data_IF_008439399346
#
_entry.id   IF_008439399346
#
_cell.length_a   1.000
_cell.length_b   1.000
_cell.length_c   1.000
_cell.angle_alpha   90.00
_cell.angle_beta   90.00
_cell.angle_gamma   90.00
#
_symmetry.space_group_name_H-M   'P 1'
#
loop_
_entity.id
_entity.type
_entity.pdbx_description
1 polymer ?
#
# COMPACT_ATOMS: atom_id res chain seq x y z
N UNK A 1 4.35 -30.09 -18.50
CA UNK A 1 3.87 -29.51 -17.02
C UNK A 1 3.07 -28.70 -17.23
N UNK A 2 1.55 -28.72 -17.60
CA UNK A 2 0.22 -28.40 -17.47
C UNK A 2 -0.34 -28.09 -16.54
N UNK A 3 -0.33 -29.41 -15.15
CA UNK A 3 -2.02 -30.14 -14.96
C UNK A 3 -1.97 -29.37 -13.69
N UNK A 4 -1.38 -28.19 -13.17
CA UNK A 4 -1.99 -27.69 -11.13
C UNK A 4 -2.93 -26.43 -11.66
N UNK A 5 -2.71 -25.79 -13.16
CA UNK A 5 -3.83 -24.90 -13.39
C UNK A 5 -5.02 -25.20 -13.87
N UNK A 6 -5.54 -26.85 -14.58
CA UNK A 6 -6.76 -26.93 -15.24
C UNK A 6 -7.83 -27.03 -13.85
N UNK A 7 -8.34 -26.07 -14.12
CA UNK A 7 -9.72 -26.11 -13.10
C UNK A 7 -9.85 -24.51 -12.39
N UNK A 8 -9.18 -23.77 -12.53
CA UNK A 8 -9.48 -22.25 -11.52
C UNK A 8 -9.67 -21.24 -12.47
N UNK A 9 -11.16 -21.08 -12.42
CA UNK A 9 -11.53 -19.75 -13.28
C UNK A 9 -11.10 -18.53 -12.33
N UNK A 10 -9.95 -17.71 -12.12
CA UNK A 10 -9.71 -16.50 -11.16
C UNK A 10 -10.25 -15.47 -11.49
N UNK A 11 -10.73 -15.61 -12.97
CA UNK A 11 -11.40 -13.80 -13.31
C UNK A 11 -12.74 -13.97 -12.38
N UNK A 12 -13.23 -12.29 -12.37
CA UNK A 12 -13.86 -11.82 -11.84
C UNK A 12 -13.73 -11.05 -10.46
N UNK A 13 -14.52 -10.36 -10.01
CA UNK A 13 -14.44 -9.52 -8.70
C UNK A 13 -13.71 -10.02 -7.46
N UNK A 14 -13.07 -9.51 -6.88
CA UNK A 14 -12.47 -10.20 -5.86
C UNK A 14 -12.61 -8.87 -4.71
N UNK A 15 -12.27 -9.19 -3.34
CA UNK A 15 -11.70 -8.09 -1.99
C UNK A 15 -10.21 -8.85 -1.48
N UNK A 16 -9.72 -7.68 -1.51
CA UNK A 16 -8.57 -8.05 -1.12
C UNK A 16 -8.06 -7.20 -0.05
N UNK A 17 -7.73 -7.30 1.09
CA UNK A 17 -7.13 -7.15 2.42
C UNK A 17 -5.42 -7.20 2.51
N UNK A 18 -5.23 -6.19 2.83
CA UNK A 18 -3.31 -6.06 2.84
C UNK A 18 -2.89 -5.57 4.59
N UNK A 19 -1.92 -5.94 4.59
CA UNK A 19 -1.76 -5.43 6.21
C UNK A 19 -0.10 -5.49 6.10
N UNK A 20 0.07 -4.28 5.81
CA UNK A 20 1.91 -4.02 6.33
C UNK A 20 2.39 -3.66 7.27
N UNK A 21 3.41 -4.48 7.93
CA UNK A 21 4.02 -3.13 9.00
C UNK A 21 5.62 -3.04 9.00
N UNK A 22 5.82 -1.86 9.49
CA UNK A 22 7.39 -1.43 9.28
C UNK A 22 7.21 -0.75 11.04
N UNK A 23 8.58 -0.68 11.38
CA UNK A 23 9.51 0.02 12.43
C UNK A 23 10.05 1.19 12.05
N UNK A 24 9.87 1.70 13.15
CA UNK A 24 10.53 3.47 12.96
C UNK A 24 11.55 3.06 14.08
N UNK A 25 12.68 3.60 13.74
CA UNK A 25 13.80 4.09 14.85
C UNK A 25 13.15 5.83 15.03
N UNK A 26 12.81 5.99 15.83
CA UNK A 26 12.57 7.25 16.33
C UNK A 26 13.29 8.10 17.73
N UNK A 27 14.55 9.08 17.23
CA UNK A 27 15.02 9.52 18.65
C UNK A 27 13.98 9.60 19.53
N UNK A 28 14.67 9.60 20.68
CA UNK A 28 14.36 9.85 22.03
C UNK A 28 13.18 8.58 22.80
N UNK A 29 12.47 8.16 21.67
CA UNK A 29 10.95 7.65 21.90
C UNK A 29 10.99 6.14 21.51
N UNK A 30 12.31 5.39 20.63
CA UNK A 30 12.76 4.83 20.62
C UNK A 30 12.35 3.61 18.85
N UNK A 31 12.02 3.16 19.51
CA UNK A 31 11.67 1.57 18.14
C UNK A 31 10.12 1.53 18.14
N UNK A 32 8.97 2.15 17.28
CA UNK A 32 7.84 2.29 17.36
C UNK A 32 7.24 1.55 15.87
N UNK A 33 6.40 0.91 16.16
CA UNK A 33 5.90 -0.38 15.13
C UNK A 33 4.21 0.49 14.47
N UNK A 34 4.53 0.09 12.92
CA UNK A 34 3.31 1.12 12.44
C UNK A 34 2.97 -0.03 11.68
N UNK A 35 1.27 -0.45 11.93
CA UNK A 35 0.43 -1.39 11.26
C UNK A 35 -0.28 -0.78 10.27
N UNK A 36 -0.37 -0.47 8.75
CA UNK A 36 -1.11 -0.56 7.98
C UNK A 36 -2.14 -1.54 7.49
N UNK A 37 -3.19 -0.90 7.20
CA UNK A 37 -4.06 -1.92 7.08
C UNK A 37 -4.89 -1.19 5.70
N UNK A 38 -5.05 -1.88 4.73
CA UNK A 38 -5.84 -1.03 3.26
C UNK A 38 -6.46 -2.69 2.79
N UNK A 39 -8.13 -1.96 2.86
CA UNK A 39 -8.58 -2.88 2.08
C UNK A 39 -9.03 -2.49 0.60
N UNK A 40 -9.13 -3.47 -0.92
CA UNK A 40 -9.37 -3.20 -1.57
C UNK A 40 -10.61 -3.51 -2.92
N UNK A 41 -10.50 -3.32 -3.74
CA UNK A 41 -11.92 -4.27 -4.40
C UNK A 41 -10.57 -4.71 -5.92
N UNK A 42 -10.65 -5.64 -6.50
CA UNK A 42 -9.56 -5.94 -7.43
C UNK A 42 -10.59 -6.77 -8.45
N UNK A 43 -10.25 -6.73 -9.41
CA UNK A 43 -11.07 -7.47 -10.81
C UNK A 43 -9.43 -8.14 -11.53
N UNK A 44 -9.85 -9.43 -11.50
CA UNK A 44 -8.77 -10.48 -12.05
C UNK A 44 -9.85 -10.40 -13.21
N UNK A 45 -8.56 -10.63 -14.83
CA UNK A 45 -9.10 -10.79 -15.51
C UNK A 45 -8.41 -11.92 -16.08
N UNK A 46 -8.89 -12.80 -17.24
CA UNK A 46 -8.00 -13.87 -18.14
C UNK A 46 -7.65 -13.27 -19.58
N UNK A 47 -6.41 -13.07 -19.91
CA UNK A 47 -6.26 -12.73 -21.22
C UNK A 47 -6.07 -13.74 -21.87
N UNK A 48 -6.10 -13.21 -23.60
CA UNK A 48 -6.21 -14.06 -24.61
C UNK A 48 -4.65 -15.01 -24.48
N UNK A 49 -3.75 -14.79 -24.11
CA UNK A 49 -2.41 -15.06 -23.47
C UNK A 49 -2.55 -16.31 -22.72
N UNK A 50 -3.35 -16.39 -21.88
CA UNK A 50 -3.53 -17.31 -20.90
C UNK A 50 -2.75 -16.93 -19.33
N UNK A 51 -2.55 -15.61 -19.38
CA UNK A 51 -2.13 -15.04 -18.21
C UNK A 51 -3.20 -14.10 -17.29
N UNK A 52 -3.55 -14.29 -16.07
CA UNK A 52 -4.02 -13.63 -15.35
C UNK A 52 -3.59 -12.19 -15.41
N UNK A 53 -4.10 -11.26 -15.05
CA UNK A 53 -4.05 -9.83 -14.31
C UNK A 53 -5.03 -9.29 -13.73
N UNK A 54 -4.23 -8.65 -12.93
CA UNK A 54 -5.03 -8.33 -11.51
C UNK A 54 -5.13 -6.46 -11.54
N UNK A 55 -6.23 -5.42 -11.50
CA UNK A 55 -6.10 -4.73 -11.35
C UNK A 55 -7.18 -4.34 -10.33
N UNK A 56 -7.04 -2.90 -9.19
CA UNK A 56 -7.47 -2.74 -7.80
C UNK A 56 -7.44 -1.33 -7.62
N UNK A 57 -8.77 -1.07 -6.82
CA UNK A 57 -8.69 0.40 -6.44
C UNK A 57 -8.67 -0.03 -4.95
N UNK A 58 -8.00 0.98 -3.92
CA UNK A 58 -7.99 1.35 -2.99
C UNK A 58 -9.40 2.08 -2.11
N UNK A 59 -9.77 1.18 -1.18
CA UNK A 59 -10.89 1.34 -0.52
C UNK A 59 -10.95 2.25 0.71
N UNK A 60 -9.97 1.41 2.00
CA UNK A 60 -9.78 2.57 2.64
C UNK A 60 -8.50 1.88 3.00
N UNK A 61 -7.40 3.09 3.93
CA UNK A 61 -6.20 2.95 4.46
C UNK A 61 -6.24 3.60 5.77
N UNK A 62 -5.62 2.80 7.07
CA UNK A 62 -5.69 3.06 8.55
C UNK A 62 -4.08 2.58 8.79
N UNK A 63 -3.80 3.35 9.47
CA UNK A 63 -2.03 2.79 10.57
C UNK A 63 -2.76 2.85 11.69
N UNK A 64 -1.88 1.79 12.23
CA UNK A 64 -1.82 2.01 13.77
C UNK A 64 -0.46 1.87 14.60
N UNK A 65 -0.21 3.05 15.41
CA UNK A 65 1.37 2.98 16.07
C UNK A 65 1.25 2.30 16.93
N UNK A 66 2.37 1.22 17.18
CA UNK A 66 2.85 1.08 18.96
C UNK A 66 4.31 1.48 19.70
N UNK A 67 4.17 2.05 20.31
CA UNK A 67 3.15 2.37 21.38
C UNK A 67 2.41 3.25 20.60
N UNK A 68 0.75 3.46 21.18
CA UNK A 68 -0.12 4.50 20.85
C UNK A 68 0.09 5.94 21.38
N UNK A 69 0.88 6.26 20.63
CA UNK A 69 1.44 7.92 20.93
C UNK A 69 0.71 9.19 20.42
N UNK A 70 0.05 8.41 19.44
CA UNK A 70 -0.68 9.47 18.31
C UNK A 70 -1.20 8.51 17.12
N UNK A 71 -2.32 8.79 16.63
CA UNK A 71 -2.93 8.30 15.32
C UNK A 71 -2.80 9.26 13.96
N UNK A 72 -2.43 8.07 13.24
CA UNK A 72 -2.27 8.58 11.82
C UNK A 72 -3.42 8.42 11.01
N UNK A 73 -4.20 9.39 10.47
CA UNK A 73 -4.93 9.45 9.46
C UNK A 73 -4.80 9.56 8.21
N UNK A 74 -5.34 9.20 6.91
CA UNK A 74 -5.04 8.99 5.57
C UNK A 74 -6.23 9.96 5.15
N UNK A 75 -6.51 11.17 4.88
CA UNK A 75 -7.77 11.81 4.27
C UNK A 75 -8.56 10.63 3.18
N UNK A 76 -9.48 11.21 3.07
CA UNK A 76 -9.91 10.77 1.81
C UNK A 76 -9.28 10.87 0.07
N UNK A 77 -8.96 12.42 0.80
CA UNK A 77 -8.48 12.45 -0.43
C UNK A 77 -6.74 11.97 -0.92
N UNK A 78 -6.51 11.88 -0.01
CA UNK A 78 -4.88 11.48 0.18
C UNK A 78 -5.48 9.62 -0.40
N UNK A 79 -6.58 8.74 0.08
CA UNK A 79 -6.93 7.73 -0.65
C UNK A 79 -7.43 7.31 -2.13
N UNK A 80 -8.24 8.73 -2.31
CA UNK A 80 -8.57 8.91 -3.43
C UNK A 80 -7.58 9.01 -4.41
N UNK A 81 -6.49 9.54 -4.17
CA UNK A 81 -5.24 9.67 -5.33
C UNK A 81 -4.38 8.44 -5.48
N UNK A 82 -4.97 7.64 -4.80
CA UNK A 82 -3.74 6.30 -4.84
C UNK A 82 -4.81 5.80 -6.72
N UNK A 83 -3.49 5.55 -7.21
CA UNK A 83 -3.99 5.39 -8.78
C UNK A 83 -4.23 4.01 -9.09
N UNK A 84 -5.10 3.04 -9.25
CA UNK A 84 -5.08 2.05 -9.94
C UNK A 84 -4.40 1.62 -10.46
N UNK A 85 -3.69 0.40 -10.40
CA UNK A 85 -3.02 -0.33 -10.88
C UNK A 85 -2.87 -1.54 -11.53
N UNK A 86 -2.36 -2.05 -12.82
CA UNK A 86 -2.96 -3.49 -13.15
C UNK A 86 -1.43 -4.28 -13.32
N UNK A 87 -1.27 -5.05 -13.00
CA UNK A 87 -0.08 -5.89 -12.20
C UNK A 87 -0.39 -7.68 -12.64
N UNK A 88 0.54 -8.35 -13.09
CA UNK A 88 0.41 -9.89 -13.33
C UNK A 88 0.00 -10.04 -12.07
N UNK A 89 -1.01 -11.48 -12.16
CA UNK A 89 -1.34 -12.42 -11.58
C UNK A 89 -0.35 -13.64 -11.64
N UNK A 90 0.86 -13.85 -10.82
CA UNK A 90 1.80 -15.16 -11.58
C UNK A 90 0.97 -16.63 -10.92
N UNK A 91 0.76 -17.21 -11.42
CA UNK A 91 0.73 -18.85 -10.83
C UNK A 91 1.22 -19.74 -11.39
N UNK A 92 2.46 -20.41 -10.06
CA UNK A 92 3.06 -21.58 -10.45
C UNK A 92 2.84 -22.94 -9.54
N UNK A 93 2.86 -23.91 -10.61
CA UNK A 93 2.54 -24.80 -9.42
C UNK A 93 4.05 -25.63 -8.27
N UNK A 94 3.86 -25.48 -7.26
CA UNK A 94 5.34 -25.90 -6.63
C UNK A 94 4.74 -26.88 -5.09
N UNK A 95 5.07 -27.89 -4.78
CA UNK A 95 5.11 -28.81 -3.93
C UNK A 95 3.63 -29.23 -3.74
N UNK A 96 3.01 -29.53 -5.13
CA UNK A 96 1.31 -30.22 -5.20
C UNK A 96 0.48 -28.95 -4.68
N UNK A 97 0.60 -28.02 -4.65
CA UNK A 97 -0.08 -26.78 -4.80
C UNK A 97 -0.07 -25.50 -5.18
N UNK A 98 -0.82 -24.56 -6.10
CA UNK A 98 -0.89 -23.29 -6.42
C UNK A 98 -0.26 -21.85 -6.20
N UNK A 99 1.27 -21.93 -6.02
CA UNK A 99 2.00 -20.17 -5.45
C UNK A 99 1.07 -19.34 -6.37
N UNK A 100 0.92 -18.26 -6.18
CA UNK A 100 0.70 -17.04 -6.37
C UNK A 100 1.56 -15.42 -5.89
N UNK A 101 1.79 -15.26 -7.03
CA UNK A 101 2.79 -13.46 -7.02
C UNK A 101 2.11 -12.58 -7.25
N UNK A 102 2.26 -11.97 -6.90
CA UNK A 102 1.81 -10.40 -7.28
C UNK A 102 2.89 -9.49 -6.44
N UNK A 103 3.20 -8.21 -7.81
CA UNK A 103 4.10 -7.41 -7.63
C UNK A 103 3.15 -6.08 -8.16
N UNK A 104 3.08 -5.30 -6.86
CA UNK A 104 2.01 -4.09 -7.52
C UNK A 104 2.39 -2.67 -8.35
N UNK A 105 3.65 -2.85 -8.52
CA UNK A 105 5.03 -2.05 -8.93
C UNK A 105 5.17 -0.44 -7.86
N UNK A 106 6.16 -0.10 -8.12
CA UNK A 106 6.59 0.82 -7.26
C UNK A 106 4.97 2.10 -7.24
N UNK A 107 4.82 2.78 -6.16
CA UNK A 107 4.10 4.37 -5.98
C UNK A 107 5.09 4.71 -5.18
N UNK A 108 4.71 6.02 -6.02
CA UNK A 108 5.16 7.05 -5.91
C UNK A 108 4.53 8.18 -5.18
N UNK A 109 4.63 8.90 -4.43
CA UNK A 109 3.57 9.45 -3.32
C UNK A 109 3.92 10.86 -3.13
N UNK A 110 3.52 12.16 -3.22
CA UNK A 110 3.59 13.41 -3.04
C UNK A 110 4.51 13.95 -4.11
N UNK A 111 5.03 13.30 -5.11
CA UNK A 111 6.23 13.58 -6.25
C UNK A 111 5.73 13.08 -7.31
N UNK A 112 6.43 14.13 -8.38
CA UNK A 112 6.87 13.52 -9.81
C UNK A 112 8.15 12.35 -10.09
N UNK A 113 7.91 11.09 -9.91
CA UNK A 113 9.15 9.88 -10.43
C UNK A 113 9.43 10.74 -11.49
N UNK A 114 9.25 10.91 -12.76
CA UNK A 114 9.92 11.44 -13.65
C UNK A 114 10.80 12.65 -14.28
N UNK A 115 9.93 13.39 -12.46
CA UNK A 115 11.49 14.73 -12.53
C UNK A 115 12.24 14.62 -11.52
N UNK A 116 12.27 13.33 -10.95
CA UNK A 116 13.32 13.20 -9.50
C UNK A 116 13.53 11.66 -9.78
N UNK A 117 14.32 10.58 -10.20
CA UNK A 117 14.55 9.45 -9.32
C UNK A 117 14.61 9.36 -8.17
N UNK A 118 15.58 10.57 -7.19
CA UNK A 118 15.34 10.28 -5.47
C UNK A 118 14.10 11.04 -4.75
N UNK A 119 14.11 10.89 -3.61
CA UNK A 119 13.08 11.52 -2.85
C UNK A 119 13.58 12.86 -2.50
N UNK A 120 12.66 14.12 -3.19
CA UNK A 120 12.54 15.32 -2.92
C UNK A 120 13.06 15.60 -0.98
N UNK A 121 13.71 17.22 -1.23
CA UNK A 121 14.45 17.32 0.21
C UNK A 121 13.90 18.05 0.77
N UNK A 122 12.87 18.78 -0.21
CA UNK A 122 12.21 20.06 0.65
C UNK A 122 10.96 20.22 -0.42
N UNK A 123 9.97 20.94 0.29
CA UNK A 123 8.68 20.99 -0.25
C UNK A 123 8.85 22.33 -1.79
N UNK A 124 9.66 22.80 -1.82
CA UNK A 124 9.65 23.37 -3.05
C UNK A 124 10.63 23.46 -4.47
N UNK A 125 10.82 21.89 -4.08
CA UNK A 125 11.57 20.92 -4.83
C UNK A 125 10.49 20.53 -6.20
N UNK A 126 10.97 21.03 -7.28
CA UNK A 126 10.48 20.77 -8.76
C UNK A 126 9.56 19.36 -9.17
N UNK A 127 10.32 18.51 -8.37
CA UNK A 127 9.52 17.05 -8.42
C UNK A 127 8.06 17.43 -7.30
N UNK A 128 8.42 18.25 -6.41
CA UNK A 128 7.34 17.87 -5.29
C UNK A 128 5.67 18.22 -6.33
N UNK A 129 4.71 17.70 -5.95
CA UNK A 129 3.44 18.07 -6.72
C UNK A 129 2.35 17.68 -5.10
N UNK A 130 1.20 18.75 -5.87
CA UNK A 130 -0.23 18.08 -5.31
C UNK A 130 -0.74 16.87 -5.57
N UNK A 131 0.03 15.96 -4.32
CA UNK A 131 -0.31 14.42 -5.09
C UNK A 131 -2.24 14.04 -4.87
N UNK A 132 -2.65 14.74 -3.51
CA UNK A 132 -3.64 14.46 -3.72
C UNK A 132 -5.27 15.75 -3.58
N UNK A 133 -4.57 16.85 -4.40
CA UNK A 133 -5.43 17.64 -4.88
C UNK A 133 -6.30 18.51 -3.83
N UNK A 134 -5.36 18.76 -2.47
CA UNK A 134 -6.23 18.70 -1.45
C UNK A 134 -5.64 20.98 -0.99
N UNK A 135 -4.74 20.80 -2.16
CA UNK A 135 -4.08 22.04 -2.29
C UNK A 135 -2.86 22.77 -1.88
N UNK A 136 -2.19 21.55 -1.02
CA UNK A 136 -0.74 21.70 -0.12
C UNK A 136 0.06 20.80 -0.97
N UNK A 137 1.52 21.15 -0.81
CA UNK A 137 2.35 20.30 -1.40
C UNK A 137 2.84 19.04 -0.80
N UNK A 138 3.67 18.19 -1.92
CA UNK A 138 3.39 16.55 -1.62
C UNK A 138 2.21 15.95 -1.58
N UNK A 139 2.07 15.09 -0.61
CA UNK A 139 0.70 14.28 0.29
C UNK A 139 0.60 14.76 1.96
N UNK A 140 -0.24 15.14 1.81
CA UNK A 140 -1.00 15.33 3.22
C UNK A 140 -1.45 13.92 4.41
N UNK A 141 -0.48 13.94 5.22
CA UNK A 141 -1.38 12.99 6.14
C UNK A 141 -1.75 13.45 7.79
N UNK A 142 -2.22 12.98 8.24
CA UNK A 142 -2.72 13.63 9.92
C UNK A 142 -2.12 12.73 10.88
N UNK A 143 -1.88 13.33 11.84
CA UNK A 143 -1.53 12.99 13.18
C UNK A 143 -2.18 13.65 14.13
N UNK A 144 -2.82 12.84 14.64
CA UNK A 144 -3.57 13.45 16.13
C UNK A 144 -3.08 12.63 17.18
N UNK A 145 -2.65 13.95 18.07
CA UNK A 145 -1.92 14.04 19.69
C UNK A 145 -2.60 14.18 20.72
N UNK A 146 -2.36 13.14 21.35
CA UNK A 146 -3.09 13.71 22.73
C UNK A 146 -2.61 15.19 23.05
N UNK A 147 -3.59 16.21 23.73
CA UNK A 147 -3.19 17.36 24.40
C UNK A 147 -2.62 18.58 23.09
N UNK A 148 -2.46 18.43 21.97
CA UNK A 148 -1.92 18.80 20.94
C UNK A 148 -2.80 19.29 19.63
N UNK A 149 -4.09 18.26 19.79
CA UNK A 149 -4.85 18.02 18.38
C UNK A 149 -4.24 17.88 17.24
N UNK A 150 -4.81 17.83 16.06
CA UNK A 150 -4.34 17.05 14.61
C UNK A 150 -3.05 18.04 13.95
N UNK A 151 -1.91 17.39 13.54
CA UNK A 151 -0.83 17.54 12.82
C UNK A 151 -0.88 17.50 11.23
N UNK A 152 -1.30 18.07 10.93
CA UNK A 152 -0.67 17.82 9.21
C UNK A 152 0.90 17.95 8.44
N UNK A 153 1.10 16.93 7.71
CA UNK A 153 2.01 16.17 7.86
C UNK A 153 2.64 16.39 6.22
N UNK A 154 3.52 16.70 5.52
CA UNK A 154 3.58 16.81 4.74
C UNK A 154 4.84 15.88 3.82
N UNK A 155 4.45 15.09 3.11
CA UNK A 155 5.29 13.71 3.07
C UNK A 155 5.49 13.18 1.55
N UNK A 156 6.70 13.09 1.36
CA UNK A 156 6.84 11.87 -0.09
C UNK A 156 7.35 10.16 0.36
N UNK A 157 7.27 9.67 -0.59
CA UNK A 157 7.40 8.53 -0.28
C UNK A 157 7.54 7.55 -1.78
N UNK A 158 8.30 6.35 -1.36
CA UNK A 158 8.40 5.18 -2.44
C UNK A 158 8.17 4.12 -2.30
N UNK A 159 7.51 2.88 -2.11
CA UNK A 159 7.68 1.68 -2.04
C UNK A 159 7.17 0.88 -3.11
N UNK A 160 7.13 -0.79 -2.97
CA UNK A 160 6.66 -1.44 -3.64
C UNK A 160 6.11 -2.63 -3.06
N UNK A 161 4.57 -3.08 -2.96
CA UNK A 161 4.63 -4.27 -2.19
C UNK A 161 4.59 -5.00 -3.22
N UNK A 162 5.23 -6.41 -2.93
CA UNK A 162 5.33 -7.93 -3.45
C UNK A 162 4.67 -8.53 -2.72
N UNK A 163 3.74 -9.38 -2.78
CA UNK A 163 2.21 -10.07 -2.32
C UNK A 163 3.18 -11.87 -3.04
N UNK A 164 3.33 -12.72 -2.12
CA UNK A 164 3.34 -13.84 -2.46
C UNK A 164 2.57 -14.85 -1.52
N UNK A 165 2.20 -15.71 -1.86
CA UNK A 165 1.16 -17.07 -1.12
C UNK A 165 0.81 -17.86 -2.24
N UNK A 166 -0.13 -18.74 -1.56
CA UNK A 166 -0.87 -19.67 -2.00
C UNK A 166 -2.27 -19.77 -2.22
N UNK A 167 -2.80 -20.51 -3.71
CA UNK A 167 -4.22 -20.19 -3.62
C UNK A 167 -4.85 -21.74 -2.77
N UNK A 168 -5.57 -21.13 -1.77
CA UNK A 168 -5.91 -21.96 -0.96
C UNK A 168 -7.69 -22.69 -1.24
N UNK A 169 -8.25 -21.71 -2.25
CA UNK A 169 -9.43 -22.53 -2.97
C UNK A 169 -10.20 -21.46 -4.24
N UNK A 170 -10.81 -22.04 -5.23
CA UNK A 170 -11.09 -21.30 -6.36
C UNK A 170 -11.57 -19.49 -5.69
N UNK A 171 -11.48 -19.76 -4.49
CA UNK A 171 -12.29 -18.28 -4.06
C UNK A 171 -11.33 -17.72 -2.77
N UNK A 172 -10.01 -17.87 -2.54
CA UNK A 172 -9.49 -17.22 -1.47
C UNK A 172 -7.93 -17.51 -2.27
N UNK A 173 -7.09 -16.27 -1.98
CA UNK A 173 -5.58 -16.31 -2.23
C UNK A 173 -5.21 -15.77 -1.07
N UNK A 174 -4.34 -16.34 -0.56
CA UNK A 174 -3.36 -15.37 0.82
C UNK A 174 -2.46 -16.17 0.85
N UNK A 175 -1.66 -15.12 1.87
CA UNK A 175 -0.35 -15.57 2.24
C UNK A 175 0.71 -14.14 3.04
N UNK A 176 2.25 -13.77 2.70
CA UNK A 176 2.94 -13.03 2.81
C UNK A 176 2.64 -11.53 2.32
N UNK A 177 3.41 -10.55 2.68
CA UNK A 177 3.55 -9.76 1.92
C UNK A 177 4.65 -9.00 2.59
N UNK A 178 5.60 -7.75 1.64
CA UNK A 178 6.71 -7.57 1.31
C UNK A 178 6.76 -6.25 0.94
N UNK A 179 6.93 -4.96 1.99
CA UNK A 179 7.66 -3.59 1.29
C UNK A 179 8.72 -3.94 0.91
N UNK A 180 9.14 -3.44 -0.43
CA UNK A 180 10.49 -3.15 -0.51
C UNK A 180 10.96 -2.00 -1.40
N UNK A 181 12.21 -1.60 -1.14
CA UNK A 181 12.44 0.12 -1.60
C UNK A 181 11.60 0.75 -1.09
N UNK A 182 11.35 0.71 0.42
CA UNK A 182 10.96 2.14 1.24
C UNK A 182 11.75 3.07 1.44
N UNK A 183 11.00 4.20 0.92
CA UNK A 183 12.25 5.24 1.33
C UNK A 183 10.92 6.32 1.88
N UNK A 184 10.79 7.07 2.82
CA UNK A 184 9.59 7.90 3.28
C UNK A 184 10.50 9.17 3.53
N UNK A 185 9.92 10.29 3.24
CA UNK A 185 10.41 11.93 3.36
C UNK A 185 9.73 12.68 4.28
N UNK A 186 9.08 12.89 5.48
CA UNK A 186 8.76 14.36 5.99
C UNK A 186 9.33 15.51 5.33
N UNK A 187 8.89 16.27 4.22
CA UNK A 187 9.05 17.89 4.02
C UNK A 187 8.48 18.89 4.98
N UNK A 188 7.74 19.01 5.37
CA UNK A 188 6.99 19.88 6.24
C UNK A 188 6.14 18.95 6.98
N UNK A 189 5.71 20.24 7.98
CA UNK A 189 4.25 19.91 8.79
C UNK A 189 3.40 21.62 9.35
N UNK A 190 2.42 21.11 9.56
CA UNK A 190 2.06 22.26 10.06
C UNK A 190 2.18 22.90 11.83
N UNK A 191 3.14 21.46 12.20
CA UNK A 191 3.81 21.88 13.27
C UNK A 191 5.52 21.84 13.51
N UNK A 192 6.21 22.35 13.37
CA UNK A 192 7.35 21.82 13.02
C UNK A 192 8.14 20.97 13.54
N UNK A 193 7.75 20.52 15.07
CA UNK A 193 8.36 19.34 15.71
C UNK A 193 7.78 17.96 15.06
N UNK A 194 6.74 17.85 14.21
CA UNK A 194 6.46 16.78 13.27
C UNK A 194 7.32 16.76 12.23
N UNK A 195 8.13 17.35 11.72
CA UNK A 195 9.21 17.28 10.50
C UNK A 195 10.24 16.04 10.95
N UNK A 196 10.09 15.08 10.89
CA UNK A 196 11.23 14.03 11.50
C UNK A 196 11.25 12.86 10.28
N UNK A 197 12.23 12.51 10.28
CA UNK A 197 12.27 11.29 9.48
C UNK A 197 13.52 10.05 9.80
N UNK A 198 12.60 9.54 10.58
CA UNK A 198 13.28 8.29 11.19
C UNK A 198 13.73 7.31 10.40
N UNK A 199 14.44 6.39 10.91
CA UNK A 199 15.10 4.76 9.74
C UNK A 199 13.75 4.30 9.60
N UNK A 200 13.10 4.03 8.49
CA UNK A 200 12.23 3.03 8.45
C UNK A 200 12.55 1.31 7.98
N UNK A 201 11.92 0.61 8.25
CA UNK A 201 11.95 -1.21 8.12
C UNK A 201 10.98 -1.77 8.10
N UNK A 202 11.13 -2.25 6.62
CA UNK A 202 9.87 -3.28 6.56
C UNK A 202 9.95 -4.27 7.54
N UNK A 203 8.99 -4.84 8.16
CA UNK A 203 8.89 -6.27 8.63
C UNK A 203 7.75 -7.30 7.84
N UNK A 204 8.36 -8.10 7.34
CA UNK A 204 7.78 -8.98 6.24
C UNK A 204 7.07 -9.96 6.78
N UNK A 205 7.83 -10.26 7.85
CA UNK A 205 7.13 -11.42 9.35
C UNK A 205 6.01 -10.81 9.78
N UNK A 206 5.37 -9.86 9.96
CA UNK A 206 4.05 -9.14 10.24
C UNK A 206 3.77 -8.77 9.26
N UNK A 207 3.68 -8.69 8.21
CA UNK A 207 2.58 -8.51 6.85
C UNK A 207 2.18 -9.33 6.12
N UNK A 208 0.68 -9.18 5.83
CA UNK A 208 0.11 -10.58 5.07
C UNK A 208 -0.75 -9.71 4.13
N UNK A 209 -1.29 -10.61 2.95
CA UNK A 209 -2.50 -10.69 1.78
C UNK A 209 -3.32 -11.74 2.26
N UNK A 210 -4.67 -11.06 1.71
CA UNK A 210 -5.46 -12.07 1.50
C UNK A 210 -6.72 -11.45 0.59
N UNK A 211 -6.79 -12.69 -0.41
CA UNK A 211 -7.86 -11.62 -1.06
C UNK A 211 -9.16 -12.98 -1.11
N UNK A 212 -10.41 -12.61 -1.43
CA UNK A 212 -11.26 -13.36 -1.51
C UNK A 212 -12.40 -12.76 -2.61
N UNK A 213 -12.83 -14.34 -3.70
CA UNK A 213 -14.07 -13.87 -4.32
C UNK A 213 -15.07 -13.15 -3.83
N UNK A 214 -15.21 -11.94 -4.49
CA UNK A 214 -16.85 -10.81 -4.34
C UNK A 214 -18.07 -11.23 -5.31
N UNK A 215 -18.90 -10.74 -4.88
CA UNK A 215 -20.28 -10.82 -5.80
C UNK A 215 -19.81 -9.50 -7.23
N UNK A 216 -20.41 -9.65 -8.00
CA UNK A 216 -19.96 -9.45 -9.30
C UNK A 216 -20.60 -7.79 -8.83
N UNK A 217 -19.79 -7.13 -9.18
CA UNK A 217 -20.00 -5.43 -9.44
C UNK A 217 -19.46 -4.75 -8.14
N UNK A 218 -19.19 -5.75 -7.30
CA UNK A 218 -18.69 -5.00 -5.77
C UNK A 218 -17.56 -3.81 -5.96
N UNK A 219 -18.12 -2.70 -5.47
CA UNK A 219 -17.09 -1.04 -5.58
C UNK A 219 -16.79 -0.85 -4.27
N UNK A 220 -15.94 0.12 -3.81
CA UNK A 220 -15.62 0.66 -2.59
C UNK A 220 -16.81 1.36 -2.28
N UNK A 221 -16.92 1.47 -1.34
CA UNK A 221 -17.95 2.32 -0.45
C UNK A 221 -17.72 3.37 -0.82
N UNK A 222 -19.23 4.59 -1.33
CA UNK A 222 -19.26 6.02 -1.82
C UNK A 222 -18.64 6.47 -0.44
N UNK A 223 -17.98 6.93 -0.49
CA UNK A 223 -17.49 8.13 1.09
C UNK A 223 -18.68 9.38 0.57
#
# INVERSE_FOLDING_TARGET
MAAATEGYDFSGTWQMVLETATRAAVPVLGTTSIRTHQTMVATVKHLDTGEFVVNHDVCTLTAETRPALATTHFPDAFVRAIPNKTYPLELSPEGGRLRARMNLQPLAVGYDPDKSSTLPQSLDAPAVVDWDNDGKPASTIEIEVPLLGTVEVYQVQVATAVLDGWVQSADEISGGAAVVGLQQRTLGASNRLFIQNPTLSADPSASTFRMTRAATGTRCPSG
#
